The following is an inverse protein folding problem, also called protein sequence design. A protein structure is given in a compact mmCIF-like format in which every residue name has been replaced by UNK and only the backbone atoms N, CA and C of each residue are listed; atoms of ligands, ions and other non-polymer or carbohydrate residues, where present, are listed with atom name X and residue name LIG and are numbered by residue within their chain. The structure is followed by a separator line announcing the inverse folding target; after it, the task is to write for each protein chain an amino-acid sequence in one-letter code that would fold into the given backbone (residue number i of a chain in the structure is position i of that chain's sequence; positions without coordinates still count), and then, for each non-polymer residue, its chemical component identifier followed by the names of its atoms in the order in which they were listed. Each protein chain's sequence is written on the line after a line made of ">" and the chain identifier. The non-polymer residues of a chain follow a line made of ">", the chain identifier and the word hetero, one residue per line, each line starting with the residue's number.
data_IF_291349628186
#
_entry.id   IF_291349628186
#
_cell.length_a   1.000
_cell.length_b   1.000
_cell.length_c   1.000
_cell.angle_alpha   90.00
_cell.angle_beta   90.00
_cell.angle_gamma   90.00
#
_symmetry.space_group_name_H-M   'P 1'
#
loop_
_entity.id
_entity.type
_entity.pdbx_description
1 polymer ?
#
# COMPACT_ATOMS: atom_id res chain seq x y z
N UNK A 1 -16.21 -3.29 -0.70
CA UNK A 1 -15.39 -3.44 -1.91
C UNK A 1 -14.01 -3.45 -1.53
N UNK A 2 -13.62 -4.55 -2.40
CA UNK A 2 -12.13 -5.28 -2.31
C UNK A 2 -11.30 -4.51 -3.34
N UNK A 3 -10.18 -3.83 -2.64
CA UNK A 3 -9.23 -3.03 -3.13
C UNK A 3 -7.96 -4.19 -3.73
N UNK A 4 -7.63 -4.59 -5.03
CA UNK A 4 -6.66 -5.53 -5.33
C UNK A 4 -5.37 -5.06 -5.53
N UNK A 5 -4.96 -4.00 -5.74
CA UNK A 5 -3.59 -3.19 -5.77
C UNK A 5 -3.36 -1.91 -5.40
N UNK A 6 -2.44 -1.68 -3.99
CA UNK A 6 -2.17 -0.92 -3.28
C UNK A 6 -1.03 -0.81 -2.72
N UNK A 7 -0.56 0.40 -2.51
CA UNK A 7 1.18 0.19 -1.98
C UNK A 7 0.48 1.29 -0.96
N UNK A 8 0.09 0.70 -0.08
CA UNK A 8 -0.53 1.04 1.82
C UNK A 8 0.74 0.77 2.32
N UNK A 9 1.89 0.02 2.63
CA UNK A 9 2.73 -0.42 3.53
C UNK A 9 3.90 0.47 3.55
N UNK A 10 4.07 1.20 4.16
CA UNK A 10 4.85 2.27 4.54
C UNK A 10 6.40 2.15 4.87
N UNK A 11 7.49 2.71 3.54
CA UNK A 11 8.47 2.63 3.71
C UNK A 11 9.10 1.66 2.79
N UNK A 12 8.20 0.57 2.19
CA UNK A 12 8.47 -0.48 1.16
C UNK A 12 8.78 0.05 0.05
N UNK A 13 8.38 1.24 -0.70
CA UNK A 13 8.71 1.65 -2.11
C UNK A 13 7.89 2.92 -2.01
N UNK A 14 7.60 3.02 -3.33
CA UNK A 14 7.12 5.06 -3.55
C UNK A 14 5.67 5.14 -3.08
N UNK A 15 4.83 4.28 -2.63
CA UNK A 15 3.88 4.41 -1.82
C UNK A 15 3.45 5.54 -0.51
N UNK A 16 3.45 4.69 0.13
CA UNK A 16 3.06 5.34 1.76
C UNK A 16 4.51 5.57 2.28
N UNK A 17 4.98 6.58 2.90
CA UNK A 17 6.46 6.68 3.60
C UNK A 17 6.28 7.03 5.08
N UNK A 18 5.58 7.23 5.50
CA UNK A 18 5.05 7.23 6.69
C UNK A 18 3.98 6.24 7.35
N UNK A 19 3.96 5.73 8.29
CA UNK A 19 3.10 5.12 8.80
C UNK A 19 1.58 6.08 9.35
N UNK A 20 2.17 7.29 9.10
CA UNK A 20 0.73 8.70 9.05
C UNK A 20 -0.04 8.38 7.72
N UNK A 21 1.28 8.44 6.86
CA UNK A 21 0.62 8.52 5.41
C UNK A 21 -0.18 6.74 5.12
N UNK A 22 -0.07 6.02 5.63
CA UNK A 22 -0.43 4.33 5.29
C UNK A 22 -2.02 4.71 5.97
N UNK A 23 -2.41 5.23 6.89
CA UNK A 23 -3.26 5.62 8.04
C UNK A 23 -4.31 6.69 7.65
N UNK A 24 -3.51 7.85 6.78
CA UNK A 24 -4.41 8.48 5.87
C UNK A 24 -5.30 7.98 4.75
N UNK A 25 -4.20 7.31 4.13
CA UNK A 25 -4.51 6.17 2.73
C UNK A 25 -5.98 5.65 3.36
N UNK A 26 -5.52 4.48 4.48
CA UNK A 26 -6.36 3.39 4.99
C UNK A 26 -8.16 4.14 4.97
N UNK A 27 -7.74 5.58 6.00
CA UNK A 27 -8.76 6.27 6.08
C UNK A 27 -9.86 6.69 4.72
N UNK A 28 -9.15 7.30 3.97
CA UNK A 28 -9.93 7.64 2.73
C UNK A 28 -10.48 6.24 2.14
N UNK A 29 -10.06 4.81 2.11
CA UNK A 29 -10.12 3.73 1.42
C UNK A 29 -11.48 3.36 2.48
N UNK A 30 -11.53 3.24 3.22
CA UNK A 30 -12.82 3.39 4.43
C UNK A 30 -13.42 3.96 4.00
N UNK A 31 -13.99 5.49 3.71
CA UNK A 31 -14.36 6.31 2.93
C UNK A 31 -15.52 6.20 1.50
N UNK A 32 -14.54 5.31 1.13
CA UNK A 32 -14.48 5.18 -0.47
C UNK A 32 -15.74 4.05 -0.59
N UNK A 33 -15.77 3.26 0.70
CA UNK A 33 -16.46 1.94 1.12
C UNK A 33 -15.59 0.78 0.40
N UNK A 34 -13.98 0.99 0.44
CA UNK A 34 -13.33 -0.35 0.00
C UNK A 34 -13.18 -0.90 1.98
N UNK A 35 -13.12 -2.27 1.83
CA UNK A 35 -13.39 -2.72 3.10
C UNK A 35 -11.98 -3.65 3.40
N UNK A 36 -11.69 -4.04 2.29
CA UNK A 36 -10.27 -4.70 2.60
C UNK A 36 -9.42 -4.68 1.36
N UNK A 37 -8.02 -4.52 1.48
CA UNK A 37 -6.68 -3.91 0.94
C UNK A 37 -5.94 -5.22 0.55
N UNK A 38 -5.55 -5.71 -0.63
CA UNK A 38 -4.22 -6.60 -1.08
C UNK A 38 -3.48 -5.81 -1.20
N UNK A 39 -2.21 -5.56 0.02
CA UNK A 39 -1.11 -4.97 -0.49
C UNK A 39 0.00 -5.59 -1.77
N UNK A 40 0.14 -4.40 -2.32
CA UNK A 40 1.04 -5.37 -4.06
C UNK A 40 1.94 -3.96 -4.06
N UNK A 41 2.97 -4.05 -3.18
CA UNK A 41 3.94 -3.21 -3.32
C UNK A 41 5.31 -3.44 -4.27
N UNK A 42 6.00 -2.54 -5.07
CA UNK A 42 7.08 -3.00 -5.92
C UNK A 42 7.84 -4.14 -5.58
N UNK A 43 7.97 -4.91 -6.04
CA UNK A 43 9.02 -6.10 -5.43
C UNK A 43 10.33 -5.50 -6.41
N UNK A 44 10.21 -5.86 -7.78
CA UNK A 44 11.74 -5.71 -8.40
C UNK A 44 11.26 -5.23 -9.80
N UNK A 45 11.22 -3.87 -10.02
CA UNK A 45 11.03 -2.95 -10.90
C UNK A 45 12.43 -2.00 -11.02
N UNK A 46 13.58 -2.47 -11.15
CA UNK A 46 14.41 -1.66 -11.01
C UNK A 46 15.07 -0.54 -10.02
N UNK A 47 13.98 -0.20 -9.29
CA UNK A 47 14.41 1.44 -8.30
C UNK A 47 13.99 0.08 -7.27
N UNK A 48 13.20 -1.02 -6.81
CA UNK A 48 13.13 -1.25 -5.61
C UNK A 48 13.48 -2.67 -5.87
N UNK A 49 14.21 -3.44 -4.68
CA UNK A 49 14.11 -4.92 -4.38
C UNK A 49 13.53 -5.59 -2.96
N UNK A 50 12.70 -5.45 -2.81
CA UNK A 50 11.83 -6.13 -1.67
C UNK A 50 12.26 -7.56 -1.89
N UNK A 51 12.62 -8.12 -0.64
CA UNK A 51 12.84 -9.60 -0.96
C UNK A 51 11.08 -10.66 -0.83
N UNK A 52 10.77 -11.67 -1.66
CA UNK A 52 9.65 -12.18 -1.44
C UNK A 52 9.84 -13.07 -0.36
N UNK A 53 9.25 -12.93 0.97
CA UNK A 53 9.32 -14.62 1.28
C UNK A 53 8.76 -15.88 1.18
#
# INVERSE_FOLDING_TARGET
>A
MIDIHSHILPGVDDGAQTEQDSLAMAREAVRQGITTIIATPHHRNGSFDNPGT
#
